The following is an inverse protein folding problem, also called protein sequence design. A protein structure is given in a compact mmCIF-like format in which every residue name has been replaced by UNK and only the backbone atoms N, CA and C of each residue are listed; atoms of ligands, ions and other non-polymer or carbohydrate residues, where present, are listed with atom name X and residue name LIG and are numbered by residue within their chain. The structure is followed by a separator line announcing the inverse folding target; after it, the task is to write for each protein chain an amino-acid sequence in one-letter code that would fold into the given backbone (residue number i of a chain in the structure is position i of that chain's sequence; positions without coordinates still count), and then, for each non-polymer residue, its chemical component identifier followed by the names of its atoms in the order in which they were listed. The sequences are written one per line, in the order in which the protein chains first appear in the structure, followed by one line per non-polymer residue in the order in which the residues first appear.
data_IF_318315708259
#
_entry.id   IF_318315708259
#
_cell.length_a   1.000
_cell.length_b   1.000
_cell.length_c   1.000
_cell.angle_alpha   90.00
_cell.angle_beta   90.00
_cell.angle_gamma   90.00
#
_symmetry.space_group_name_H-M   'P 1'
#
loop_
_entity.id
_entity.type
_entity.pdbx_description
1 polymer ?
#
# COMPACT_ATOMS: atom_id res chain seq x y z
N UNK A 1 47.73 33.32 -35.65
CA UNK A 1 46.98 34.43 -35.18
C UNK A 1 47.46 34.52 -33.43
N UNK A 2 47.98 35.75 -32.97
CA UNK A 2 48.14 36.22 -32.11
C UNK A 2 47.28 37.27 -31.30
N UNK A 3 46.51 36.97 -30.32
CA UNK A 3 45.52 37.00 -29.64
C UNK A 3 45.65 38.67 -29.15
N UNK A 4 45.16 40.28 -29.32
CA UNK A 4 45.78 41.35 -29.17
C UNK A 4 45.92 41.21 -27.49
N UNK A 5 46.77 41.77 -26.74
CA UNK A 5 46.59 42.31 -25.38
C UNK A 5 45.49 42.61 -24.62
N UNK A 6 45.21 44.05 -25.47
CA UNK A 6 44.23 44.48 -25.10
C UNK A 6 42.52 43.94 -25.01
N UNK A 7 42.39 42.75 -25.82
CA UNK A 7 41.31 42.15 -25.03
C UNK A 7 41.14 41.51 -23.74
N UNK A 8 42.53 41.05 -23.52
CA UNK A 8 42.08 40.54 -22.55
C UNK A 8 42.20 41.10 -20.99
N UNK A 9 42.71 42.62 -21.35
CA UNK A 9 42.78 43.51 -20.01
C UNK A 9 41.20 44.12 -20.03
N UNK A 10 40.01 44.06 -21.06
CA UNK A 10 39.62 44.90 -21.15
C UNK A 10 38.31 44.16 -20.78
N UNK A 11 38.46 42.56 -20.77
CA UNK A 11 37.49 41.41 -20.16
C UNK A 11 38.17 41.42 -18.56
N UNK A 12 39.16 41.51 -18.60
CA UNK A 12 39.38 41.93 -17.10
C UNK A 12 38.88 42.96 -16.17
N UNK A 13 39.00 44.45 -17.12
CA UNK A 13 38.12 45.41 -16.07
C UNK A 13 36.97 44.97 -16.33
N UNK A 14 35.70 44.62 -17.23
CA UNK A 14 34.56 44.25 -17.00
C UNK A 14 34.35 43.07 -16.07
N UNK A 15 35.33 41.96 -15.47
CA UNK A 15 35.11 41.60 -14.51
C UNK A 15 35.46 41.36 -13.66
N UNK A 16 35.91 43.08 -12.93
CA UNK A 16 36.42 43.94 -11.92
C UNK A 16 35.00 44.20 -11.62
N UNK A 17 34.75 45.16 -13.09
CA UNK A 17 33.25 46.03 -12.44
C UNK A 17 31.68 45.32 -12.17
N UNK A 18 31.91 43.53 -12.57
CA UNK A 18 30.81 43.18 -11.98
C UNK A 18 31.35 42.46 -10.86
N UNK A 19 31.06 43.28 -9.96
CA UNK A 19 31.06 43.03 -8.38
C UNK A 19 29.80 42.31 -7.80
N UNK A 20 29.70 40.95 -8.36
CA UNK A 20 28.71 40.30 -7.60
C UNK A 20 28.44 40.29 -6.59
N UNK A 21 27.72 40.87 -5.83
CA UNK A 21 27.45 40.96 -4.17
C UNK A 21 27.35 39.17 -4.04
N UNK A 22 28.43 38.75 -3.26
CA UNK A 22 27.88 37.14 -3.27
C UNK A 22 25.97 37.02 -2.95
N UNK A 23 25.53 36.09 -3.35
CA UNK A 23 24.01 35.59 -2.96
C UNK A 23 23.55 36.00 -1.73
N UNK A 24 22.68 36.73 -0.88
CA UNK A 24 22.53 36.94 0.30
C UNK A 24 22.05 35.65 0.76
N UNK A 25 22.87 34.53 1.33
CA UNK A 25 22.77 33.09 2.12
C UNK A 25 21.45 32.86 2.17
N UNK A 26 20.31 32.71 1.84
CA UNK A 26 18.89 31.98 1.68
C UNK A 26 18.94 30.49 2.67
N UNK A 27 18.38 31.02 4.17
CA UNK A 27 18.29 29.60 4.83
C UNK A 27 17.14 28.73 4.82
N UNK A 28 16.66 27.57 4.12
CA UNK A 28 15.65 26.67 4.02
C UNK A 28 15.68 26.31 6.10
N UNK A 29 14.23 25.97 6.52
CA UNK A 29 13.86 25.61 7.35
C UNK A 29 12.49 25.06 7.46
N UNK A 30 12.15 24.09 8.20
CA UNK A 30 11.34 22.97 7.97
C UNK A 30 10.27 22.85 9.22
N UNK A 31 8.99 23.29 9.48
CA UNK A 31 8.62 22.99 10.93
C UNK A 31 7.16 22.38 10.64
N UNK A 32 6.84 21.23 11.51
CA UNK A 32 5.54 20.49 11.65
C UNK A 32 3.98 21.54 11.58
N UNK A 33 3.16 21.29 11.65
CA UNK A 33 1.85 22.28 11.80
C UNK A 33 1.68 21.72 13.03
N UNK A 34 1.43 22.93 13.34
CA UNK A 34 0.78 23.00 14.68
C UNK A 34 2.35 22.53 16.05
N UNK A 35 3.45 22.97 15.42
CA UNK A 35 4.75 22.64 16.26
C UNK A 35 5.10 23.83 16.46
N UNK A 36 6.60 24.19 16.42
CA UNK A 36 7.36 25.47 16.30
C UNK A 36 8.50 25.05 15.29
N UNK A 37 9.01 25.99 15.04
CA UNK A 37 10.72 26.57 14.60
C UNK A 37 11.44 27.75 15.46
N UNK A 38 12.36 27.29 15.71
CA UNK A 38 13.88 28.29 15.62
C UNK A 38 14.72 28.85 14.46
N UNK A 39 14.36 29.87 14.43
CA UNK A 39 14.90 30.82 13.38
C UNK A 39 16.49 31.09 14.09
N UNK A 40 17.75 30.57 13.62
CA UNK A 40 18.91 30.82 14.19
C UNK A 40 19.89 31.65 13.66
N UNK A 41 19.59 32.73 14.68
CA UNK A 41 20.60 33.94 14.42
C UNK A 41 21.42 33.85 15.37
N UNK A 42 23.24 33.55 14.53
CA UNK A 42 24.86 33.48 14.96
C UNK A 42 24.84 34.93 14.48
N UNK A 43 24.75 36.15 15.32
CA UNK A 43 25.13 37.20 15.51
C UNK A 43 26.27 37.28 16.36
N UNK A 44 27.77 37.28 15.37
CA UNK A 44 28.88 37.03 15.73
C UNK A 44 29.43 38.91 16.03
N UNK A 45 27.98 39.66 16.54
CA UNK A 45 27.79 40.99 16.74
C UNK A 45 28.33 41.33 18.10
N UNK A 46 29.14 41.82 18.76
CA UNK A 46 29.66 42.51 20.09
C UNK A 46 28.36 42.73 20.62
N UNK A 47 27.70 43.82 20.11
CA UNK A 47 26.74 44.74 20.38
C UNK A 47 25.59 44.85 19.34
N UNK A 48 23.77 44.63 20.27
CA UNK A 48 23.01 44.15 19.04
C UNK A 48 21.96 45.81 19.88
N UNK A 49 21.94 46.75 18.77
CA UNK A 49 20.86 47.72 19.38
C UNK A 49 19.45 47.30 19.25
N UNK A 50 19.24 46.98 18.01
CA UNK A 50 17.78 46.18 17.72
C UNK A 50 17.31 45.10 16.33
N UNK A 51 16.32 44.37 16.78
CA UNK A 51 16.51 43.48 15.78
C UNK A 51 15.25 43.21 15.37
N UNK A 52 14.86 43.57 13.55
CA UNK A 52 13.58 43.49 13.35
C UNK A 52 13.47 42.29 12.60
N UNK A 53 12.33 41.53 12.25
CA UNK A 53 11.58 40.54 11.78
C UNK A 53 10.66 41.03 11.01
N UNK A 54 10.86 40.58 9.40
CA UNK A 54 10.23 40.61 8.85
C UNK A 54 9.20 39.34 7.92
N UNK A 55 8.06 39.40 7.84
CA UNK A 55 7.15 38.27 7.68
C UNK A 55 6.98 38.55 5.97
N UNK A 56 7.64 37.97 5.06
CA UNK A 56 7.49 38.72 3.71
C UNK A 56 7.73 39.84 3.72
N UNK A 57 6.66 41.14 3.17
CA UNK A 57 7.15 42.32 3.29
C UNK A 57 6.27 42.83 4.66
N UNK A 58 6.03 42.21 5.33
CA UNK A 58 5.07 42.69 6.68
C UNK A 58 5.77 42.35 7.90
N UNK A 59 6.10 43.93 8.39
CA UNK A 59 6.67 43.74 10.17
C UNK A 59 6.29 42.47 10.72
N UNK A 60 6.68 41.68 11.02
CA UNK A 60 6.43 40.50 11.76
C UNK A 60 6.91 41.18 14.24
N UNK A 61 7.98 41.73 13.89
CA UNK A 61 8.31 41.85 15.11
C UNK A 61 9.66 42.47 15.32
N UNK A 62 9.61 43.13 16.56
CA UNK A 62 10.68 43.93 16.62
C UNK A 62 11.33 43.86 18.04
N UNK A 63 12.98 43.57 18.43
CA UNK A 63 13.16 42.89 19.90
C UNK A 63 14.76 44.59 20.22
N UNK A 64 14.43 44.73 21.16
CA UNK A 64 15.27 45.99 21.38
C UNK A 64 16.25 45.34 23.00
N UNK A 65 17.12 44.90 22.97
CA UNK A 65 18.18 43.74 24.14
C UNK A 65 18.53 45.14 25.15
N UNK A 66 18.55 46.31 25.02
CA UNK A 66 19.08 47.62 25.75
C UNK A 66 17.95 47.81 26.49
N UNK A 67 16.49 47.99 26.11
CA UNK A 67 15.36 47.77 26.92
C UNK A 67 14.25 46.62 26.44
N UNK A 68 14.50 45.85 27.22
CA UNK A 68 14.54 44.70 27.08
C UNK A 68 12.51 44.27 26.61
N UNK A 69 12.38 45.04 25.22
CA UNK A 69 10.87 45.26 24.73
C UNK A 69 11.28 44.42 23.52
N UNK A 70 9.64 43.68 23.33
CA UNK A 70 9.30 42.93 22.58
C UNK A 70 8.13 43.63 21.41
N UNK A 71 8.12 43.69 20.43
CA UNK A 71 6.86 44.46 19.70
C UNK A 71 6.42 43.77 18.71
N UNK A 72 5.30 42.85 19.23
CA UNK A 72 4.93 42.11 17.96
C UNK A 72 3.77 42.68 17.43
N UNK A 73 4.15 43.19 16.18
CA UNK A 73 3.08 43.80 15.06
C UNK A 73 1.24 43.72 15.21
N UNK A 74 1.10 41.86 14.87
CA UNK A 74 -0.05 41.04 14.22
C UNK A 74 -0.60 40.53 16.08
N UNK A 75 -1.59 41.17 16.69
CA UNK A 75 -1.98 40.54 18.03
C UNK A 75 -2.06 38.87 17.42
N UNK A 76 -2.36 38.15 16.61
CA UNK A 76 -2.73 36.81 16.31
C UNK A 76 -1.23 36.45 16.82
N UNK A 77 -0.35 36.99 16.89
CA UNK A 77 1.29 36.22 16.99
C UNK A 77 1.64 36.67 18.40
N UNK A 78 1.17 37.19 19.50
CA UNK A 78 1.76 37.56 20.60
C UNK A 78 2.24 36.73 21.45
N UNK A 79 1.57 35.74 21.22
CA UNK A 79 1.83 34.42 22.00
C UNK A 79 3.13 33.34 22.01
N UNK A 80 2.59 33.67 20.24
CA UNK A 80 3.49 32.81 19.28
C UNK A 80 4.92 33.09 19.35
N UNK A 81 5.41 33.73 19.24
CA UNK A 81 6.80 34.67 19.06
C UNK A 81 7.41 34.74 20.33
N UNK A 82 8.43 34.22 20.26
CA UNK A 82 9.46 34.33 21.34
C UNK A 82 10.97 34.01 21.58
N UNK A 83 11.76 35.08 21.60
CA UNK A 83 13.38 35.05 21.52
C UNK A 83 13.65 33.92 22.44
N UNK A 84 14.83 32.86 22.14
CA UNK A 84 16.07 32.14 22.90
C UNK A 84 17.13 33.46 23.58
N UNK A 85 17.03 32.94 24.81
CA UNK A 85 18.77 33.99 25.89
C UNK A 85 19.51 33.53 24.94
N UNK A 86 20.11 34.55 24.95
CA UNK A 86 21.65 34.50 24.80
C UNK A 86 21.84 34.20 23.08
N UNK A 87 20.95 34.50 22.55
CA UNK A 87 20.78 33.78 20.95
C UNK A 87 20.58 34.53 20.13
N UNK A 88 19.41 35.38 20.57
CA UNK A 88 18.90 36.66 19.74
C UNK A 88 17.59 35.49 18.97
N UNK A 89 17.96 34.15 18.78
CA UNK A 89 17.07 33.44 17.72
C UNK A 89 15.12 33.05 17.94
N UNK A 90 14.93 33.93 17.03
CA UNK A 90 13.24 33.94 17.19
C UNK A 90 12.90 32.34 16.76
N UNK A 91 11.81 32.18 18.29
CA UNK A 91 11.21 30.61 18.03
C UNK A 91 9.52 31.59 17.71
N UNK A 92 9.07 30.40 16.73
CA UNK A 92 7.62 30.86 16.36
C UNK A 92 6.94 29.62 16.55
N UNK A 93 5.99 29.46 17.55
CA UNK A 93 5.23 28.07 18.32
C UNK A 93 3.79 28.11 17.45
N UNK A 94 3.15 27.11 17.72
CA UNK A 94 1.66 26.99 16.62
C UNK A 94 1.64 26.95 15.49
N UNK A 95 2.63 26.93 14.39
CA UNK A 95 3.16 27.01 12.89
C UNK A 95 1.70 26.42 12.34
N UNK A 96 1.21 27.32 12.04
CA UNK A 96 -0.30 27.18 10.60
C UNK A 96 0.36 27.54 9.08
N UNK A 97 -0.09 26.58 8.26
CA UNK A 97 0.51 26.58 7.13
C UNK A 97 0.58 28.04 6.28
N UNK A 98 -0.12 29.01 6.64
CA UNK A 98 -0.33 30.00 6.31
C UNK A 98 1.32 31.06 6.84
N UNK A 99 1.70 30.24 7.66
CA UNK A 99 3.12 30.76 8.22
C UNK A 99 4.38 30.28 7.34
N UNK A 100 4.35 29.69 6.50
CA UNK A 100 4.96 28.95 5.51
C UNK A 100 5.40 30.45 4.23
N UNK A 101 6.68 31.04 4.22
CA UNK A 101 7.16 31.98 3.21
C UNK A 101 8.48 32.16 3.83
N UNK A 102 8.74 33.91 3.21
CA UNK A 102 9.93 34.17 3.21
C UNK A 102 10.02 35.01 4.87
N UNK A 103 11.21 35.01 5.44
CA UNK A 103 11.27 35.80 6.67
C UNK A 103 12.79 36.59 6.67
N UNK A 104 13.09 38.00 7.22
CA UNK A 104 13.91 38.63 6.82
C UNK A 104 14.29 39.44 8.46
N UNK A 105 15.26 38.78 8.58
CA UNK A 105 15.74 39.16 9.96
C UNK A 105 16.92 40.47 9.21
N UNK A 106 16.86 41.78 9.73
CA UNK A 106 17.94 42.69 10.40
C UNK A 106 18.28 43.19 11.65
N UNK A 107 19.47 42.91 11.53
CA UNK A 107 20.23 43.48 12.73
C UNK A 107 20.76 44.74 12.73
N UNK A 108 20.59 45.39 13.45
CA UNK A 108 21.75 46.64 13.57
C UNK A 108 22.03 47.12 14.64
N UNK A 109 23.66 47.40 14.98
CA UNK A 109 24.44 47.50 15.49
C UNK A 109 24.97 49.14 15.25
N UNK A 110 25.51 49.80 16.59
CA UNK A 110 26.45 50.83 16.35
C UNK A 110 27.80 50.25 16.10
N UNK A 111 27.62 49.31 16.03
CA UNK A 111 29.33 49.02 15.47
C UNK A 111 29.12 48.51 14.13
N UNK A 112 28.58 48.01 12.84
CA UNK A 112 28.32 47.64 11.91
C UNK A 112 27.85 49.16 11.12
N UNK A 113 28.89 49.42 10.19
CA UNK A 113 28.21 50.61 9.10
C UNK A 113 26.97 50.06 8.49
N UNK A 114 26.63 49.22 7.93
CA UNK A 114 24.95 49.03 7.73
C UNK A 114 24.56 47.68 8.33
N UNK A 115 23.17 47.01 8.51
CA UNK A 115 22.56 46.57 9.10
C UNK A 115 23.17 45.07 8.67
N UNK A 116 22.81 43.66 9.43
CA UNK A 116 23.46 42.55 8.90
C UNK A 116 21.70 42.13 8.65
N UNK A 117 21.71 41.19 7.70
CA UNK A 117 20.74 40.93 7.16
C UNK A 117 20.98 39.15 6.44
N UNK A 118 19.78 38.78 7.16
CA UNK A 118 19.99 37.19 7.30
C UNK A 118 18.31 36.62 6.71
N UNK A 119 17.82 35.86 5.52
CA UNK A 119 16.60 35.74 4.80
C UNK A 119 17.24 34.34 5.13
N UNK A 120 15.73 33.92 5.78
CA UNK A 120 14.61 32.39 5.83
C UNK A 120 13.79 31.83 4.69
N UNK A 121 13.55 30.67 4.52
CA UNK A 121 12.42 29.83 3.73
C UNK A 121 12.11 29.27 4.73
N UNK A 122 10.50 29.21 4.90
CA UNK A 122 9.89 28.48 6.45
C UNK A 122 9.15 27.80 5.23
N UNK A 123 9.02 26.55 5.24
CA UNK A 123 8.04 25.54 4.76
C UNK A 123 7.77 24.54 6.13
N UNK A 124 6.03 25.14 6.09
CA UNK A 124 5.12 24.52 7.10
C UNK A 124 4.71 22.69 6.33
N UNK A 125 4.97 22.12 6.88
CA UNK A 125 4.38 20.20 6.70
C UNK A 125 3.59 19.90 7.79
N UNK A 126 2.33 19.44 7.41
CA UNK A 126 1.56 18.38 8.25
C UNK A 126 2.19 16.56 8.41
N UNK A 127 1.61 16.21 9.15
CA UNK A 127 2.36 14.67 9.29
C UNK A 127 1.84 13.67 8.17
N UNK A 128 2.18 13.27 7.46
CA UNK A 128 1.68 12.39 6.62
C UNK A 128 0.88 10.94 7.20
N UNK A 129 -0.49 10.93 6.85
CA UNK A 129 -1.03 9.74 7.27
C UNK A 129 -0.86 8.57 6.73
N UNK A 130 -1.31 7.45 6.36
CA UNK A 130 -0.92 6.47 5.49
C UNK A 130 -1.92 6.54 3.91
N UNK A 131 -1.18 6.37 3.26
CA UNK A 131 -1.16 6.52 1.92
C UNK A 131 -2.41 5.33 1.81
N UNK A 132 -3.25 5.73 0.59
CA UNK A 132 -3.94 4.97 0.02
C UNK A 132 -3.15 4.38 -1.09
N UNK A 133 -3.55 3.46 -1.84
CA UNK A 133 -4.01 2.91 -2.93
C UNK A 133 -4.82 2.43 -4.03
N UNK A 134 -5.01 2.91 -5.19
CA UNK A 134 -5.79 2.60 -5.75
C UNK A 134 -5.29 2.11 -7.15
N UNK A 135 -6.09 1.06 -7.47
CA UNK A 135 -5.99 0.32 -8.68
C UNK A 135 -6.55 0.96 -10.28
N UNK A 136 -6.10 0.86 -11.47
CA UNK A 136 -6.38 1.40 -12.60
C UNK A 136 -6.95 0.38 -13.20
N UNK A 137 -7.55 0.28 -14.48
CA UNK A 137 -7.96 -0.83 -15.26
C UNK A 137 -7.27 -1.52 -15.60
N UNK A 138 -7.78 -2.59 -14.92
CA UNK A 138 -7.21 -4.28 -15.56
C UNK A 138 -7.75 -4.61 -17.11
N UNK A 139 -6.15 -5.35 -17.70
CA UNK A 139 -6.37 -5.89 -18.87
C UNK A 139 -5.77 -6.95 -18.29
N UNK A 140 -6.05 -8.08 -19.09
CA UNK A 140 -5.96 -9.31 -19.53
C UNK A 140 -5.38 -9.67 -20.56
N UNK A 141 -3.98 -10.25 -20.56
CA UNK A 141 -3.84 -10.67 -21.99
C UNK A 141 -2.70 -11.49 -21.53
N UNK A 142 -3.29 -12.75 -22.98
CA UNK A 142 -2.78 -14.26 -22.76
C UNK A 142 -2.33 -14.51 -21.03
N UNK A 143 -3.37 -14.30 -20.39
CA UNK A 143 -3.60 -15.01 -18.95
C UNK A 143 -2.12 -14.16 -18.13
N UNK A 144 -1.63 -12.52 -18.71
CA UNK A 144 -0.81 -11.41 -18.05
C UNK A 144 -1.72 -10.63 -17.37
N UNK A 145 -1.59 -10.33 -15.97
CA UNK A 145 -1.96 -9.46 -15.67
C UNK A 145 -1.76 -8.01 -15.52
N UNK A 146 -2.04 -7.09 -16.07
CA UNK A 146 -1.86 -5.88 -16.29
C UNK A 146 -2.50 -4.77 -15.83
N UNK A 147 -2.07 -3.82 -15.19
CA UNK A 147 -3.14 -2.76 -14.13
C UNK A 147 -1.95 -1.39 -13.57
N UNK A 148 -1.96 -0.35 -13.05
CA UNK A 148 -1.85 0.13 -12.57
C UNK A 148 -1.77 0.41 -11.31
N UNK A 149 -1.03 0.32 -10.13
CA UNK A 149 -1.67 1.08 -9.06
C UNK A 149 -0.94 2.65 -8.62
N UNK A 150 -1.90 3.24 -8.03
CA UNK A 150 -1.78 4.84 -8.09
C UNK A 150 -1.41 5.00 -6.50
N UNK A 151 -0.72 5.36 -6.11
CA UNK A 151 -0.91 5.72 -4.36
C UNK A 151 -0.68 7.63 -4.46
N UNK A 152 -1.64 7.58 -3.35
CA UNK A 152 -2.26 8.99 -3.22
C UNK A 152 -2.51 9.05 -1.49
N UNK A 153 -2.47 10.14 -0.94
CA UNK A 153 -2.58 10.80 0.04
C UNK A 153 -4.04 11.53 -0.39
N UNK A 154 -4.82 11.55 1.08
CA UNK A 154 -6.16 11.87 1.42
C UNK A 154 -6.17 13.14 1.35
N UNK A 155 -4.80 13.79 2.28
CA UNK A 155 -4.60 15.02 2.75
C UNK A 155 -2.70 14.77 2.86
N UNK A 156 -1.93 15.78 2.45
CA UNK A 156 -0.70 15.78 2.44
C UNK A 156 0.09 16.82 2.10
N UNK A 157 -0.78 17.77 0.86
CA UNK A 157 -0.15 18.83 0.32
C UNK A 157 0.79 18.40 -0.91
N UNK A 158 1.10 19.18 -1.91
CA UNK A 158 1.84 18.85 -3.29
C UNK A 158 3.30 18.53 -2.85
N UNK A 159 3.86 18.77 -2.04
CA UNK A 159 5.36 18.21 -1.90
C UNK A 159 5.34 17.35 -1.17
N UNK A 160 4.61 16.15 -1.87
CA UNK A 160 4.63 14.70 -1.13
C UNK A 160 5.62 13.77 -2.29
N UNK A 161 6.40 13.26 -2.00
CA UNK A 161 7.63 12.49 -2.74
C UNK A 161 7.11 10.94 -2.49
N UNK A 162 6.46 9.84 -3.28
CA UNK A 162 5.66 8.36 -3.65
C UNK A 162 6.86 8.12 -4.29
N UNK A 163 7.63 6.78 -3.09
CA UNK A 163 8.00 5.86 -3.19
C UNK A 163 7.44 3.68 -3.66
N UNK A 164 7.66 3.23 -4.62
CA UNK A 164 7.17 2.26 -4.47
C UNK A 164 8.39 0.92 -3.82
N UNK A 165 8.45 0.33 -3.00
CA UNK A 165 9.13 -1.08 -3.27
C UNK A 165 7.89 -2.54 -3.53
N UNK A 166 8.42 -3.00 -4.62
CA UNK A 166 8.23 -4.64 -5.13
C UNK A 166 9.05 -5.12 -5.08
N UNK A 167 8.51 -6.22 -4.20
CA UNK A 167 9.19 -7.18 -3.17
C UNK A 167 8.69 -8.33 -3.76
N UNK A 168 9.64 -9.21 -4.57
CA UNK A 168 9.86 -10.21 -5.60
C UNK A 168 10.35 -11.45 -4.29
N UNK A 169 10.36 -12.79 -5.03
CA UNK A 169 11.22 -13.84 -4.12
C UNK A 169 12.94 -14.06 -4.39
N UNK A 170 12.95 -13.35 -5.56
CA UNK A 170 14.52 -13.16 -6.05
C UNK A 170 15.34 -12.20 -5.50
N UNK A 171 14.45 -10.84 -5.82
CA UNK A 171 14.46 -9.54 -5.79
C UNK A 171 13.78 -8.30 -5.60
N UNK A 172 14.46 -7.29 -4.17
CA UNK A 172 13.33 -6.47 -4.63
C UNK A 172 13.83 -5.37 -5.06
N UNK A 173 12.63 -4.63 -5.58
CA UNK A 173 13.07 -3.38 -6.40
C UNK A 173 12.48 -2.01 -6.28
N UNK A 174 12.59 -0.87 -6.35
CA UNK A 174 12.51 0.43 -5.80
C UNK A 174 12.09 1.50 -7.16
N UNK A 175 10.88 1.69 -7.27
CA UNK A 175 10.22 2.84 -8.62
C UNK A 175 9.86 3.81 -7.65
N UNK A 176 10.29 4.93 -8.22
CA UNK A 176 10.14 6.42 -8.06
C UNK A 176 8.79 6.93 -8.42
N UNK A 177 7.72 7.92 -7.84
CA UNK A 177 6.80 8.08 -8.31
C UNK A 177 5.15 8.00 -7.67
N UNK A 178 4.26 8.13 -7.66
CA UNK A 178 3.01 7.96 -7.51
C UNK A 178 2.59 6.66 -7.73
N UNK A 179 3.11 6.38 -9.15
CA UNK A 179 2.22 5.45 -10.27
C UNK A 179 3.09 4.45 -10.42
N UNK A 180 2.54 2.84 -10.09
CA UNK A 180 3.55 1.63 -10.47
C UNK A 180 2.89 0.94 -11.30
N UNK A 181 3.15 0.63 -12.33
CA UNK A 181 2.29 -0.15 -13.63
C UNK A 181 2.96 -1.35 -13.10
N UNK A 182 2.08 -2.89 -13.18
CA UNK A 182 1.96 -3.99 -12.76
C UNK A 182 1.52 -5.02 -14.00
N UNK A 183 2.46 -5.89 -13.72
CA UNK A 183 2.92 -7.19 -14.94
C UNK A 183 3.02 -8.28 -14.56
N UNK A 184 1.71 -8.96 -14.07
CA UNK A 184 2.17 -10.19 -13.15
C UNK A 184 1.35 -11.50 -14.12
N UNK A 185 2.13 -12.64 -13.72
CA UNK A 185 1.24 -13.90 -14.49
C UNK A 185 0.97 -15.20 -13.36
N UNK A 186 0.04 -15.70 -13.00
CA UNK A 186 -0.66 -16.89 -11.92
C UNK A 186 0.69 -17.97 -11.81
N UNK A 187 1.60 -18.07 -12.73
CA UNK A 187 3.00 -19.09 -12.48
C UNK A 187 3.50 -18.26 -12.23
N UNK A 188 4.51 -17.18 -11.97
CA UNK A 188 5.31 -16.35 -11.42
C UNK A 188 5.16 -16.45 -9.94
N UNK A 189 6.10 -16.37 -9.08
CA UNK A 189 6.30 -16.16 -7.66
C UNK A 189 5.48 -15.14 -7.02
N UNK A 190 4.27 -14.78 -6.19
CA UNK A 190 3.92 -13.77 -5.41
C UNK A 190 4.87 -12.56 -5.83
N UNK A 191 3.90 -11.25 -5.77
CA UNK A 191 5.02 -9.92 -5.42
C UNK A 191 4.20 -9.58 -4.53
N UNK A 192 5.03 -8.80 -3.39
CA UNK A 192 4.32 -7.40 -2.49
C UNK A 192 4.51 -6.04 -3.03
N UNK A 193 3.86 -5.41 -3.24
CA UNK A 193 3.76 -4.04 -3.34
C UNK A 193 3.47 -2.96 -2.47
N UNK A 194 4.33 -1.83 -1.79
CA UNK A 194 4.17 -1.32 -0.54
C UNK A 194 4.96 0.30 -1.19
N UNK A 195 3.75 1.10 -1.56
CA UNK A 195 4.08 2.67 -1.28
C UNK A 195 4.66 3.44 -0.10
N UNK A 196 5.59 4.16 -0.01
CA UNK A 196 5.53 4.91 0.69
C UNK A 196 5.86 6.28 0.19
N UNK A 197 5.32 7.08 0.91
CA UNK A 197 4.84 8.39 1.18
C UNK A 197 6.23 9.56 2.30
N UNK A 198 6.51 9.95 1.49
CA UNK A 198 7.10 11.00 2.24
C UNK A 198 7.14 12.50 2.12
N UNK A 199 7.47 13.15 3.12
CA UNK A 199 8.00 14.73 2.77
C UNK A 199 8.74 14.70 4.48
N UNK A 200 9.69 16.54 3.90
CA UNK A 200 10.50 16.52 5.09
C UNK A 200 10.74 16.39 6.56
N UNK A 201 9.26 16.06 7.13
CA UNK A 201 9.03 15.86 8.42
C UNK A 201 8.77 14.27 8.52
N UNK A 202 7.87 13.91 8.12
CA UNK A 202 7.42 12.57 8.34
C UNK A 202 7.39 11.45 7.14
N UNK A 203 7.40 10.38 7.25
CA UNK A 203 7.22 9.08 6.05
C UNK A 203 6.24 8.39 6.65
N UNK A 204 5.43 7.76 6.09
CA UNK A 204 4.78 7.05 6.35
C UNK A 204 4.51 5.65 4.95
N UNK A 205 3.66 4.62 5.10
CA UNK A 205 3.87 3.46 4.30
C UNK A 205 1.84 2.92 4.11
N UNK A 206 1.75 2.41 2.48
CA UNK A 206 0.25 1.83 2.46
C UNK A 206 0.35 0.29 3.16
N UNK A 207 -0.74 -0.74 2.76
CA UNK A 207 -0.47 -1.85 3.41
C UNK A 207 -0.12 -2.66 2.37
N UNK A 208 0.80 -3.87 2.89
CA UNK A 208 1.23 -4.80 2.07
C UNK A 208 -0.11 -4.95 0.90
N UNK A 209 0.22 -5.00 -0.21
CA UNK A 209 -0.51 -5.41 -1.53
C UNK A 209 -0.11 -6.54 -2.36
N UNK A 210 -0.50 -7.74 -2.46
CA UNK A 210 -0.17 -8.93 -2.84
C UNK A 210 -0.81 -9.02 -4.37
N UNK A 211 0.38 -9.46 -5.42
CA UNK A 211 -0.27 -9.32 -7.10
C UNK A 211 -1.06 -10.17 -7.12
N UNK A 212 -1.18 -12.03 -6.57
CA UNK A 212 -2.06 -12.33 -6.70
C UNK A 212 -3.67 -12.05 -6.25
N UNK A 213 -3.87 -11.44 -5.09
CA UNK A 213 -5.26 -10.52 -4.83
C UNK A 213 -5.74 -9.58 -5.56
N UNK A 214 -5.01 -9.10 -6.41
CA UNK A 214 -5.06 -7.99 -7.42
C UNK A 214 -5.83 -8.60 -9.05
N UNK A 215 -5.24 -9.63 -8.99
CA UNK A 215 -5.42 -10.47 -10.17
C UNK A 215 -6.49 -11.62 -10.23
N UNK A 216 -6.99 -11.88 -9.23
CA UNK A 216 -7.63 -13.28 -8.91
C UNK A 216 -8.73 -12.56 -9.75
N UNK A 217 -9.38 -11.86 -10.51
CA UNK A 217 -10.33 -12.25 -11.60
C UNK A 217 -9.56 -12.23 -12.86
N UNK A 218 -8.57 -12.56 -12.98
CA UNK A 218 -7.34 -12.42 -14.15
C UNK A 218 -7.70 -14.19 -14.75
N UNK A 219 -8.11 -14.50 -13.74
CA UNK A 219 -8.60 -16.65 -14.06
C UNK A 219 -9.22 -16.57 -15.29
N UNK A 220 -8.05 -16.61 -16.94
CA UNK A 220 -8.78 -17.15 -17.69
C UNK A 220 -10.16 -18.20 -17.34
N UNK A 221 -10.80 -17.99 -18.05
CA UNK A 221 -12.56 -19.21 -18.11
C UNK A 221 -11.48 -20.33 -18.40
N UNK A 222 -11.62 -21.42 -17.81
CA UNK A 222 -11.15 -23.04 -18.38
C UNK A 222 -11.48 -22.86 -19.79
N UNK A 223 -11.08 -22.76 -20.99
CA UNK A 223 -11.06 -22.95 -22.19
C UNK A 223 -12.19 -23.96 -22.22
N UNK A 224 -13.45 -23.20 -23.12
CA UNK A 224 -14.63 -23.80 -23.34
C UNK A 224 -14.37 -25.74 -24.24
N UNK A 225 -13.54 -25.52 -24.78
CA UNK A 225 -13.13 -26.78 -25.77
C UNK A 225 -12.72 -27.82 -24.57
N UNK A 226 -11.65 -27.31 -23.57
CA UNK A 226 -11.42 -28.51 -22.21
C UNK A 226 -12.37 -28.16 -21.44
N UNK A 227 -13.06 -27.45 -21.19
CA UNK A 227 -14.58 -28.05 -20.18
C UNK A 227 -15.81 -28.85 -20.98
N UNK A 228 -15.76 -28.43 -22.33
CA UNK A 228 -16.55 -29.45 -23.34
C UNK A 228 -16.29 -30.94 -23.84
N UNK A 229 -15.14 -30.99 -23.45
CA UNK A 229 -13.82 -32.22 -23.82
C UNK A 229 -14.43 -32.89 -22.37
N UNK A 230 -14.29 -32.46 -21.32
CA UNK A 230 -14.21 -33.20 -19.72
C UNK A 230 -15.86 -33.34 -19.68
N UNK A 231 -16.51 -32.61 -19.74
CA UNK A 231 -18.10 -33.51 -20.11
C UNK A 231 -18.54 -34.25 -20.84
N UNK A 232 -18.03 -34.30 -22.24
CA UNK A 232 -18.51 -35.21 -22.90
C UNK A 232 -17.71 -37.00 -23.02
N UNK A 233 -16.16 -36.81 -22.50
CA UNK A 233 -15.00 -38.09 -21.87
C UNK A 233 -15.31 -38.63 -20.42
N UNK A 234 -16.22 -37.87 -19.55
CA UNK A 234 -15.93 -38.76 -17.99
C UNK A 234 -17.70 -39.16 -18.37
N UNK A 235 -18.50 -38.77 -18.47
CA UNK A 235 -19.52 -39.63 -18.93
C UNK A 235 -19.33 -40.73 -19.88
N UNK A 236 -18.94 -40.73 -20.68
CA UNK A 236 -18.51 -42.06 -21.88
C UNK A 236 -17.70 -42.76 -21.30
N UNK A 237 -16.77 -42.44 -20.22
CA UNK A 237 -16.17 -43.57 -19.85
C UNK A 237 -16.91 -44.71 -18.53
N UNK A 238 -17.66 -43.65 -18.21
CA UNK A 238 -18.58 -43.91 -16.68
C UNK A 238 -19.61 -44.78 -17.47
N UNK A 239 -20.18 -45.04 -18.63
CA UNK A 239 -21.12 -45.89 -19.03
C UNK A 239 -20.21 -47.03 -19.78
N UNK A 240 -18.87 -46.49 -20.47
CA UNK A 240 -17.94 -47.91 -20.68
C UNK A 240 -17.64 -48.80 -19.61
N UNK A 241 -17.32 -48.47 -18.21
CA UNK A 241 -17.39 -48.66 -17.36
C UNK A 241 -18.43 -49.59 -16.39
N UNK A 242 -19.35 -49.16 -17.04
CA UNK A 242 -20.77 -49.42 -16.16
C UNK A 242 -21.12 -50.79 -16.96
N UNK A 243 -21.02 -50.83 -18.35
CA UNK A 243 -21.19 -51.65 -19.74
C UNK A 243 -20.14 -52.99 -19.45
N UNK A 244 -18.91 -52.73 -18.88
CA UNK A 244 -17.78 -53.56 -18.60
C UNK A 244 -18.29 -54.23 -17.30
N UNK A 245 -18.85 -53.78 -15.78
CA UNK A 245 -19.35 -54.27 -14.74
C UNK A 245 -20.82 -55.04 -15.01
N UNK A 246 -21.65 -54.63 -15.78
CA UNK A 246 -22.76 -55.47 -16.75
C UNK A 246 -23.00 -57.19 -17.24
N UNK A 247 -21.52 -56.86 -18.27
CA UNK A 247 -20.96 -57.75 -19.11
C UNK A 247 -20.36 -58.73 -18.27
N UNK A 248 -19.57 -58.25 -17.26
CA UNK A 248 -18.63 -59.53 -16.30
C UNK A 248 -19.85 -60.01 -15.36
N UNK A 249 -21.00 -58.94 -15.01
CA UNK A 249 -21.89 -59.76 -14.08
C UNK A 249 -22.87 -61.00 -14.69
N UNK A 250 -23.31 -60.83 -16.30
CA UNK A 250 -23.75 -61.82 -17.16
C UNK A 250 -22.68 -62.79 -17.30
N UNK A 251 -21.77 -62.78 -17.38
CA UNK A 251 -20.40 -63.75 -17.58
C UNK A 251 -20.08 -64.81 -16.67
N UNK A 252 -20.56 -63.84 -15.07
CA UNK A 252 -20.34 -64.89 -14.04
C UNK A 252 -21.80 -65.88 -13.65
N UNK A 253 -22.75 -64.88 -14.03
CA UNK A 253 -24.14 -65.76 -13.86
C UNK A 253 -23.91 -67.45 -14.90
N UNK A 254 -23.61 -66.80 -16.08
CA UNK A 254 -23.60 -68.11 -16.46
C UNK A 254 -22.68 -69.22 -16.31
N UNK A 255 -21.86 -68.40 -15.85
CA UNK A 255 -20.64 -69.56 -14.88
C UNK A 255 -20.68 -70.17 -14.09
N UNK A 256 -21.62 -69.75 -12.92
CA UNK A 256 -22.80 -70.43 -12.15
C UNK A 256 -23.80 -71.58 -12.81
N UNK A 257 -23.79 -71.10 -13.88
CA UNK A 257 -25.25 -72.08 -14.53
C UNK A 257 -24.10 -73.29 -15.12
N UNK A 258 -23.12 -73.38 -15.09
CA UNK A 258 -22.28 -74.60 -16.35
C UNK A 258 -21.10 -74.82 -15.00
N UNK A 259 -21.78 -74.91 -13.66
CA UNK A 259 -20.94 -75.37 -12.36
C UNK A 259 -21.58 -76.34 -12.07
N UNK A 260 -20.79 -77.91 -12.75
CA UNK A 260 -21.98 -79.26 -12.08
C UNK A 260 -22.02 -79.87 -10.85
N UNK A 261 -21.37 -79.30 -9.56
CA UNK A 261 -21.57 -79.46 -8.55
C UNK A 261 -22.54 -79.02 -7.33
N UNK A 262 -23.63 -79.35 -7.54
CA UNK A 262 -24.26 -78.60 -6.26
C UNK A 262 -26.28 -79.38 -5.71
N UNK A 263 -25.91 -80.39 -6.19
CA UNK A 263 -27.52 -81.09 -5.94
C UNK A 263 -27.02 -82.45 -4.78
N UNK A 264 -27.41 -81.93 -3.48
CA UNK A 264 -27.84 -82.42 -2.78
C UNK A 264 -28.75 -82.86 -2.31
N UNK A 265 -29.48 -83.97 -3.07
CA UNK A 265 -30.56 -84.95 -2.24
C UNK A 265 -32.32 -84.36 -0.81
N UNK A 266 -32.98 -84.61 -1.20
CA UNK A 266 -33.88 -85.31 -0.67
C UNK A 266 -35.25 -85.35 -1.54
N UNK A 267 -35.44 -86.40 -2.18
CA UNK A 267 -37.02 -86.73 -1.97
C UNK A 267 -36.72 -88.30 -2.17
N UNK A 268 -37.30 -88.52 -0.50
CA UNK A 268 -37.14 -89.97 -0.11
C UNK A 268 -38.80 -90.38 -0.14
N UNK A 269 -38.52 -91.55 -0.74
CA UNK A 269 -40.07 -92.25 -1.53
C UNK A 269 -40.23 -93.35 -0.40
N UNK A 270 -41.20 -93.69 0.78
CA UNK A 270 -41.25 -94.75 1.06
C UNK A 270 -43.04 -94.82 1.64
N UNK A 271 -43.58 -96.12 1.24
CA UNK A 271 -44.30 -96.78 0.65
C UNK A 271 -45.60 -96.71 2.16
N UNK A 272 -46.62 -97.19 1.96
CA UNK A 272 -47.75 -97.75 2.71
C UNK A 272 -48.48 -97.27 3.92
N UNK A 273 -49.82 -97.61 3.72
CA UNK A 273 -50.92 -97.67 5.30
C UNK A 273 -52.27 -96.68 4.98
N UNK A 274 -53.19 -97.76 4.69
CA UNK A 274 -54.42 -97.73 4.08
C UNK A 274 -55.45 -97.36 5.66
N UNK A 275 -56.36 -96.69 5.49
CA UNK A 275 -57.78 -96.53 6.38
C UNK A 275 -57.67 -95.98 7.54
N UNK A 276 -58.39 -94.39 7.30
CA UNK A 276 -59.98 -94.44 8.19
C UNK A 276 -59.59 -93.82 9.83
N UNK A 277 -59.37 -92.99 10.07
CA UNK A 277 -61.07 -91.97 10.67
C UNK A 277 -60.77 -90.54 11.71
N UNK A 278 -62.07 -89.99 11.25
CA UNK A 278 -62.33 -88.82 12.16
C UNK A 278 -61.08 -87.64 12.99
N UNK A 279 -61.79 -86.49 12.93
CA UNK A 279 -61.99 -85.85 13.97
C UNK A 279 -61.16 -84.34 13.85
N UNK A 280 -61.97 -83.06 13.50
CA UNK A 280 -62.27 -82.25 14.53
C UNK A 280 -61.00 -81.38 14.04
N UNK A 281 -60.23 -80.18 13.38
CA UNK A 281 -60.72 -78.35 14.17
C UNK A 281 -59.85 -77.98 15.13
N UNK A 282 -59.80 -76.84 15.55
CA UNK A 282 -58.71 -76.02 14.74
C UNK A 282 -57.85 -74.66 15.75
N UNK A 283 -57.67 -73.87 15.18
CA UNK A 283 -57.33 -72.32 15.80
C UNK A 283 -55.54 -71.90 15.87
N UNK A 284 -55.45 -70.97 15.06
CA UNK A 284 -55.23 -69.82 15.53
C UNK A 284 -53.56 -69.04 16.31
N UNK A 285 -53.11 -68.36 16.10
CA UNK A 285 -53.37 -66.84 16.05
C UNK A 285 -52.04 -66.04 15.83
N UNK A 286 -51.88 -65.02 14.56
CA UNK A 286 -51.29 -63.64 15.78
C UNK A 286 -50.16 -63.39 16.01
N UNK A 287 -48.88 -62.59 15.62
CA UNK A 287 -49.08 -60.95 15.24
C UNK A 287 -47.65 -60.46 15.39
N UNK A 288 -47.57 -58.84 15.17
CA UNK A 288 -47.25 -57.59 15.79
C UNK A 288 -45.84 -57.31 15.24
N UNK A 289 -46.13 -56.30 14.55
CA UNK A 289 -45.10 -54.70 14.14
C UNK A 289 -44.31 -54.55 15.24
N UNK A 290 -42.81 -53.38 14.65
CA UNK A 290 -42.93 -52.81 15.11
C UNK A 290 -41.61 -51.40 14.32
N UNK A 291 -42.30 -50.39 14.11
CA UNK A 291 -40.95 -49.16 13.84
C UNK A 291 -40.88 -48.36 14.78
N UNK A 292 -39.57 -47.60 14.57
CA UNK A 292 -39.11 -46.11 14.97
C UNK A 292 -37.85 -46.61 15.09
N UNK A 293 -36.61 -45.61 14.41
CA UNK A 293 -36.84 -44.35 14.60
C UNK A 293 -35.68 -43.42 13.92
N UNK A 294 -36.26 -42.20 14.10
CA UNK A 294 -34.84 -41.39 13.28
C UNK A 294 -33.44 -40.75 13.97
N UNK A 295 -32.61 -40.22 13.53
CA UNK A 295 -31.96 -38.96 13.67
C UNK A 295 -30.68 -38.56 13.53
N UNK A 296 -30.60 -37.69 12.62
CA UNK A 296 -29.20 -37.02 12.35
C UNK A 296 -27.85 -37.69 11.61
#
# INVERSE_FOLDING_TARGET
MAGSPTSLTLMYILWQLTGSAAPEAVKELVGPLGGAVTFPLMANVKQVDSIVWNFNTTLLVTMQPEVPTIIVTQNRNKERVSFLNGSYSLRLSELKKNDSGVYHAKIYSSSLQNPFTQNYVLHVYEHLSRPKVTMGLQSNKNGTCVTNLTCHMEHGGEDVIYTWKALGQAASETHNGSILPISWRRRESDMTFICFARNPISSNSSSPILASKLCEGAAGDPNPSMVLLCLLLVPCLLILFALGLFLWFIRRERQEENNPNGRSSKYSLFHSGNTQKDGKSPLTAHDARHTKAIYL
#
